data_IF_060951135325
#
_entry.id   IF_060951135325
#
_cell.length_a   1.000
_cell.length_b   1.000
_cell.length_c   1.000
_cell.angle_alpha   90.00
_cell.angle_beta   90.00
_cell.angle_gamma   90.00
#
_symmetry.space_group_name_H-M   'P 1'
#
loop_
_entity.id
_entity.type
_entity.pdbx_description
1 polymer ?
#
# COMPACT_ATOMS: atom_id res chain seq x y z
N UNK A 1 10.12 10.02 3.30
CA UNK A 1 10.26 10.12 4.93
C UNK A 1 8.98 9.67 5.59
N UNK A 2 9.40 9.13 6.79
CA UNK A 2 8.03 8.89 7.27
C UNK A 2 7.63 9.47 8.84
N UNK A 3 6.11 9.66 9.06
CA UNK A 3 5.68 10.17 10.21
C UNK A 3 4.59 9.55 10.64
N UNK A 4 5.26 9.25 12.27
CA UNK A 4 3.74 8.63 12.99
C UNK A 4 2.27 8.94 12.63
N UNK A 5 1.60 8.12 12.68
CA UNK A 5 0.16 8.11 12.35
C UNK A 5 -0.46 9.55 13.27
N UNK A 6 -0.69 9.02 14.55
CA UNK A 6 -0.53 10.27 15.33
C UNK A 6 -1.10 11.91 14.95
N UNK A 7 0.64 11.98 13.84
CA UNK A 7 0.50 13.47 13.60
C UNK A 7 0.06 13.44 12.22
N UNK A 8 -0.94 13.09 11.70
CA UNK A 8 -1.84 12.59 10.75
C UNK A 8 -3.07 13.15 10.70
N UNK A 9 -3.37 14.41 10.05
CA UNK A 9 -4.52 14.94 10.03
C UNK A 9 -5.51 14.15 9.46
N UNK A 10 -5.43 14.32 8.01
CA UNK A 10 -6.07 13.61 6.78
C UNK A 10 -5.29 12.60 5.74
N UNK A 11 -6.19 12.10 5.80
CA UNK A 11 -5.70 11.30 3.95
C UNK A 11 -7.06 10.59 2.91
N UNK A 12 -6.93 10.84 1.89
CA UNK A 12 -7.83 9.80 1.21
C UNK A 12 -7.27 9.22 -0.41
N UNK A 13 -7.36 8.28 -0.79
CA UNK A 13 -7.21 7.79 -2.07
C UNK A 13 -8.15 8.27 -3.47
N UNK A 14 -7.58 9.82 -3.71
CA UNK A 14 -8.27 10.10 -4.97
C UNK A 14 -7.81 9.70 -6.44
N UNK A 15 -7.32 8.50 -6.09
CA UNK A 15 -6.63 7.99 -7.84
C UNK A 15 -5.69 8.40 -8.80
N UNK A 16 -4.77 9.72 -7.92
CA UNK A 16 -3.91 10.31 -8.37
C UNK A 16 -2.92 9.42 -9.12
N UNK A 17 -2.31 8.78 -8.93
CA UNK A 17 -1.43 7.61 -9.35
C UNK A 17 0.13 7.41 -9.03
N UNK A 18 0.07 8.83 -7.98
CA UNK A 18 1.72 9.20 -7.85
C UNK A 18 2.13 7.98 -6.85
N UNK A 19 1.59 7.32 -6.08
CA UNK A 19 2.24 6.36 -5.39
C UNK A 19 2.75 5.09 -6.28
N UNK A 20 2.18 5.16 -7.72
CA UNK A 20 2.90 4.26 -8.60
C UNK A 20 4.21 4.68 -9.63
N UNK A 21 4.42 5.85 -9.22
CA UNK A 21 5.45 6.63 -9.40
C UNK A 21 6.71 6.60 -8.48
N UNK A 22 6.50 7.13 -7.34
CA UNK A 22 7.46 7.81 -5.95
C UNK A 22 7.61 6.47 -5.24
N UNK A 23 6.21 5.25 -4.82
CA UNK A 23 6.62 4.42 -4.21
C UNK A 23 7.21 3.29 -4.61
N UNK A 24 8.26 2.14 -3.95
CA UNK A 24 8.98 1.19 -4.63
C UNK A 24 7.87 -0.04 -3.73
N UNK A 25 6.97 -0.71 -4.17
CA UNK A 25 6.36 -1.57 -3.58
C UNK A 25 7.00 -2.82 -2.98
N UNK A 26 7.40 -3.12 -1.76
CA UNK A 26 7.89 -4.24 -0.91
C UNK A 26 6.69 -5.48 -1.59
N UNK A 27 7.36 -6.50 -1.25
CA UNK A 27 6.26 -7.52 -1.45
C UNK A 27 6.78 -8.67 -0.38
N UNK A 28 5.51 -9.32 -0.22
CA UNK A 28 5.96 -10.92 0.66
C UNK A 28 6.55 -11.79 -0.30
N UNK A 29 7.25 -12.55 0.23
CA UNK A 29 7.69 -13.84 -0.73
C UNK A 29 6.79 -14.82 -1.63
N UNK A 30 5.14 -14.72 -0.92
CA UNK A 30 3.94 -15.13 -1.26
C UNK A 30 3.69 -14.21 -2.57
N UNK A 31 3.62 -12.80 -2.46
CA UNK A 31 3.34 -12.13 -3.79
C UNK A 31 4.64 -11.94 -4.40
N UNK A 32 5.88 -12.09 -4.75
CA UNK A 32 6.80 -11.97 -5.14
C UNK A 32 6.59 -13.43 -6.11
N UNK A 33 6.04 -14.57 -5.57
CA UNK A 33 5.58 -16.13 -6.01
C UNK A 33 4.61 -15.65 -7.13
N UNK A 34 3.72 -14.74 -6.92
CA UNK A 34 2.26 -14.48 -7.88
C UNK A 34 2.68 -13.68 -8.87
N UNK A 35 3.70 -12.67 -8.65
CA UNK A 35 3.87 -12.25 -9.47
C UNK A 35 4.99 -12.04 -10.41
N UNK A 36 5.99 -13.31 -10.28
CA UNK A 36 7.22 -13.40 -10.76
C UNK A 36 7.18 -13.56 -11.95
N UNK A 37 6.34 -14.48 -12.58
CA UNK A 37 5.88 -14.56 -14.25
C UNK A 37 5.92 -13.51 -15.02
N UNK A 38 5.19 -12.20 -14.40
CA UNK A 38 5.50 -11.23 -14.89
C UNK A 38 6.93 -10.42 -15.47
N UNK A 39 7.54 -11.03 -14.94
CA UNK A 39 9.43 -10.22 -15.13
C UNK A 39 9.45 -8.63 -14.98
N UNK A 40 8.26 -8.71 -13.45
CA UNK A 40 8.46 -6.86 -13.07
C UNK A 40 8.80 -6.96 -11.64
N UNK A 41 8.88 -8.33 -11.23
CA UNK A 41 9.59 -8.00 -9.66
C UNK A 41 11.11 -8.59 -9.76
N UNK A 42 11.49 -7.95 -8.75
CA UNK A 42 13.03 -7.94 -8.58
C UNK A 42 13.23 -8.44 -6.89
N UNK A 43 14.35 -9.28 -6.70
CA UNK A 43 15.12 -9.77 -5.45
C UNK A 43 15.99 -9.06 -4.98
N UNK A 44 16.80 -8.22 -4.14
CA UNK A 44 17.54 -6.99 -3.84
C UNK A 44 17.55 -7.54 -2.54
N UNK A 45 19.03 -7.44 -2.17
CA UNK A 45 19.47 -8.08 -0.66
C UNK A 45 18.36 -8.74 0.23
N UNK A 46 18.03 -9.62 -0.11
CA UNK A 46 17.55 -10.47 0.44
C UNK A 46 15.49 -10.04 0.68
N UNK A 47 15.49 -9.09 -0.35
CA UNK A 47 13.50 -9.09 -0.19
C UNK A 47 13.20 -8.48 -1.36
N UNK A 48 11.84 -8.11 -1.61
CA UNK A 48 11.15 -8.53 -2.71
C UNK A 48 10.57 -7.48 -3.47
N UNK A 49 10.65 -6.78 -4.39
CA UNK A 49 9.88 -5.84 -4.65
C UNK A 49 9.50 -5.56 -5.81
N UNK A 50 8.62 -4.85 -6.65
CA UNK A 50 7.97 -4.75 -7.93
C UNK A 50 9.58 -3.64 -8.53
N UNK A 51 9.70 -4.18 -9.57
CA UNK A 51 11.10 -2.64 -10.27
C UNK A 51 10.25 -1.84 -10.90
N UNK A 52 10.63 -0.81 -11.06
CA UNK A 52 10.41 0.48 -11.66
C UNK A 52 11.11 0.46 -13.26
N UNK A 53 10.28 0.59 -14.54
CA UNK A 53 10.54 0.71 -15.65
C UNK A 53 10.05 2.45 -16.11
N UNK A 54 11.07 3.09 -16.84
CA UNK A 54 11.03 4.42 -16.88
C UNK A 54 10.50 5.32 -15.54
N UNK A 55 11.12 4.97 -14.20
CA UNK A 55 10.16 5.48 -13.22
C UNK A 55 9.20 5.19 -12.86
N UNK A 56 8.04 4.54 -13.42
CA UNK A 56 7.32 4.06 -13.56
C UNK A 56 7.22 2.68 -12.49
N UNK A 57 5.67 2.73 -11.77
CA UNK A 57 5.15 0.95 -11.88
C UNK A 57 4.90 0.87 -12.90
N UNK A 58 5.55 -0.93 -13.66
CA UNK A 58 4.83 -1.41 -14.96
C UNK A 58 3.44 -1.71 -14.94
N UNK A 59 2.54 -1.57 -13.67
CA UNK A 59 1.02 -2.09 -12.94
C UNK A 59 0.29 -1.15 -12.93
N UNK A 60 1.02 0.61 -13.84
CA UNK A 60 0.03 1.47 -13.93
C UNK A 60 -0.21 1.65 -14.91
N UNK A 61 -1.70 1.41 -15.34
CA UNK A 61 -2.17 2.12 -16.39
C UNK A 61 -3.22 3.15 -16.44
N UNK A 62 -3.20 4.00 -16.96
CA UNK A 62 -3.52 5.46 -16.62
C UNK A 62 -3.21 6.10 -14.88
N UNK A 63 -4.08 6.13 -14.43
CA UNK A 63 -3.86 6.25 -13.14
C UNK A 63 -3.99 5.95 -11.81
N UNK A 64 -4.64 4.44 -12.65
CA UNK A 64 -4.88 3.19 -12.03
C UNK A 64 -3.85 2.45 -11.84
N UNK A 65 -3.94 1.25 -10.59
CA UNK A 65 -3.53 -0.09 -10.65
C UNK A 65 -4.07 -0.85 -11.75
N UNK A 66 -3.19 -2.03 -12.19
CA UNK A 66 -3.89 -2.87 -12.99
C UNK A 66 -4.14 -4.43 -12.09
N UNK A 67 -2.98 -4.27 -11.02
CA UNK A 67 -3.35 -5.44 -9.86
C UNK A 67 -4.18 -5.18 -9.54
N UNK A 68 -5.50 -6.01 -9.02
CA UNK A 68 -6.57 -5.52 -8.33
C UNK A 68 -6.57 -6.65 -7.58
N UNK A 69 -7.99 -6.80 -6.31
CA UNK A 69 -7.96 -7.87 -5.49
C UNK A 69 -6.67 -8.30 -4.54
N UNK A 70 -6.93 -9.85 -4.93
CA UNK A 70 -5.81 -10.40 -4.58
C UNK A 70 -3.98 -10.64 -5.17
N UNK A 71 -4.35 -9.58 -6.18
CA UNK A 71 -3.12 -9.63 -6.82
C UNK A 71 -2.39 -8.20 -6.58
N UNK A 72 -3.27 -7.28 -6.21
CA UNK A 72 -2.69 -5.57 -5.41
C UNK A 72 -2.01 -6.15 -4.24
N UNK A 73 -0.61 -5.87 -4.33
CA UNK A 73 0.41 -6.08 -2.62
C UNK A 73 -0.48 -5.29 -1.43
N UNK A 74 0.10 -6.30 -0.68
CA UNK A 74 0.08 -5.53 0.90
C UNK A 74 0.21 -4.48 0.77
N UNK A 75 1.93 -4.11 0.73
CA UNK A 75 2.21 -2.62 0.81
C UNK A 75 1.81 -1.42 -0.08
N UNK A 76 1.23 -1.84 -1.74
CA UNK A 76 0.05 -0.80 -1.93
C UNK A 76 -1.24 -0.65 -1.72
N UNK A 77 -1.56 -2.04 -0.80
CA UNK A 77 -2.67 -1.94 -0.11
C UNK A 77 -3.31 -0.76 0.95
N UNK A 78 -2.08 -0.99 1.93
CA UNK A 78 -1.61 0.17 2.79
C UNK A 78 -1.61 1.33 2.75
N UNK A 79 -0.56 1.46 1.34
CA UNK A 79 -0.14 2.88 1.13
C UNK A 79 -1.28 4.13 1.80
N UNK A 80 -0.65 5.25 2.20
CA UNK A 80 0.37 5.48 2.73
C UNK A 80 1.01 4.91 4.10
N UNK A 81 0.03 4.26 4.62
CA UNK A 81 0.47 3.40 5.99
C UNK A 81 1.32 2.35 5.98
N UNK A 82 2.56 2.42 6.68
CA UNK A 82 3.30 1.20 6.76
C UNK A 82 3.02 0.87 7.88
N UNK A 83 2.50 -0.45 8.43
CA UNK A 83 2.85 -1.29 9.57
C UNK A 83 4.29 -1.90 9.91
N UNK A 84 4.48 -1.71 11.68
CA UNK A 84 5.52 -2.45 11.66
C UNK A 84 5.50 -3.16 12.99
N UNK A 85 6.48 -3.81 13.46
CA UNK A 85 6.18 -4.48 14.94
C UNK A 85 6.96 -4.00 15.48
N UNK A 86 7.75 -3.10 15.50
CA UNK A 86 8.43 -2.77 16.43
C UNK A 86 8.54 -0.95 16.03
N UNK A 87 8.90 0.20 17.04
CA UNK A 87 8.54 1.69 16.38
C UNK A 87 8.98 2.95 17.62
N UNK A 88 8.25 3.76 17.37
CA UNK A 88 8.37 4.46 18.67
C UNK A 88 6.67 4.82 18.93
N UNK A 89 7.08 5.55 20.76
CA UNK A 89 5.26 5.51 21.03
C UNK A 89 4.64 6.12 20.50
N UNK A 90 5.10 7.34 19.67
CA UNK A 90 4.22 8.06 18.81
C UNK A 90 3.43 7.12 17.78
N UNK A 91 3.91 6.41 17.13
CA UNK A 91 3.83 5.75 16.01
C UNK A 91 2.78 3.95 16.85
N UNK A 92 2.38 3.87 17.92
CA UNK A 92 2.22 2.92 18.84
C UNK A 92 0.74 3.12 18.39
N UNK A 93 0.16 1.97 18.02
CA UNK A 93 -1.40 1.53 17.57
C UNK A 93 -1.67 -0.02 18.26
N UNK A 94 -2.52 -0.15 19.18
CA UNK A 94 -2.81 -1.26 19.81
C UNK A 94 -4.47 -1.75 19.25
N UNK A 95 -4.49 -3.41 19.06
CA UNK A 95 -5.52 -4.02 18.33
C UNK A 95 -5.53 -5.19 18.99
N UNK A 96 -6.37 -5.83 19.57
CA UNK A 96 -6.81 -6.70 20.50
C UNK A 96 -5.61 -6.90 21.17
N UNK A 97 -5.31 -6.20 21.89
CA UNK A 97 -4.42 -6.73 22.52
C UNK A 97 -2.57 -6.57 22.25
N UNK A 98 -2.70 -6.46 21.31
CA UNK A 98 -1.28 -6.30 19.78
C UNK A 98 -0.74 -4.99 19.96
N UNK A 99 0.46 -5.12 20.15
CA UNK A 99 0.90 -3.49 19.42
C UNK A 99 1.71 -3.43 18.27
N UNK A 100 1.24 -2.59 17.63
CA UNK A 100 1.57 -2.23 15.95
C UNK A 100 2.47 -0.89 16.30
N UNK A 101 3.37 -0.58 15.40
CA UNK A 101 4.07 0.45 14.81
C UNK A 101 3.83 1.11 14.06
N UNK A 102 2.77 2.04 13.48
CA UNK A 102 2.18 2.44 12.29
C UNK A 102 2.75 3.75 12.09
N UNK A 103 3.07 3.98 10.62
CA UNK A 103 3.82 5.34 10.22
C UNK A 103 3.21 5.38 8.37
N UNK A 104 3.09 7.24 8.61
CA UNK A 104 2.61 7.62 6.87
C UNK A 104 3.44 7.91 6.29
N UNK A 105 3.55 7.88 4.82
CA UNK A 105 4.39 8.08 3.69
C UNK A 105 4.06 9.19 3.37
N UNK A 106 4.98 10.56 3.67
CA UNK A 106 5.01 11.93 3.27
C UNK A 106 5.43 12.43 2.09
N UNK A 107 5.59 11.01 1.29
CA UNK A 107 5.56 11.01 -0.54
C UNK A 107 4.10 11.26 -0.93
N UNK A 108 3.06 10.91 -0.20
CA UNK A 108 1.56 10.72 -0.79
C UNK A 108 0.87 12.16 -0.81
N UNK A 109 0.43 12.77 -1.97
CA UNK A 109 0.56 14.32 -1.71
C UNK A 109 -0.96 14.63 -1.40
N UNK A 110 -2.00 13.67 -0.71
CA UNK A 110 -3.16 13.64 -0.02
C UNK A 110 -2.57 13.64 1.29
N UNK A 111 -1.67 13.16 1.56
CA UNK A 111 -1.34 13.13 3.19
C UNK A 111 -1.25 14.68 3.73
N UNK A 112 -2.24 14.72 5.05
CA UNK A 112 -1.88 15.91 5.41
C UNK A 112 -2.12 15.86 7.16
N UNK A 113 -0.64 16.33 7.21
CA UNK A 113 0.35 16.31 8.90
C UNK A 113 -0.63 18.02 9.40
N UNK A 114 -0.62 17.62 10.59
CA UNK A 114 -1.08 18.60 11.84
C UNK A 114 -0.65 18.20 13.03
N UNK A 115 0.06 18.71 13.75
CA UNK A 115 0.13 18.22 15.41
C UNK A 115 -0.62 18.79 15.98
N UNK A 116 -1.42 19.20 16.12
CA UNK A 116 -2.67 20.40 17.00
C UNK A 116 -3.84 19.38 17.19
N UNK A 117 -4.21 18.53 16.13
CA UNK A 117 -5.49 17.72 15.77
C UNK A 117 -5.20 16.69 16.73
N UNK A 118 -6.89 15.84 17.32
CA UNK A 118 -7.09 14.33 16.94
C UNK A 118 -6.82 13.87 15.98
N UNK A 119 -6.11 12.56 15.38
CA UNK A 119 -5.61 11.94 14.14
C UNK A 119 -7.04 11.36 13.47
N UNK A 120 -7.70 12.43 12.57
CA UNK A 120 -8.78 11.50 11.65
C UNK A 120 -8.40 10.44 10.92
N UNK A 121 -7.97 9.69 11.12
CA UNK A 121 -7.18 8.62 10.35
C UNK A 121 -7.24 7.61 11.02
N UNK A 122 -7.38 7.64 12.00
CA UNK A 122 -7.64 5.93 13.50
C UNK A 122 -8.39 5.07 12.51
N UNK A 123 -9.51 4.92 12.19
CA UNK A 123 -9.90 3.92 11.39
C UNK A 123 -9.34 3.58 10.25
N UNK A 124 -8.64 4.46 9.48
CA UNK A 124 -7.38 4.18 8.30
C UNK A 124 -6.67 3.09 8.80
N UNK A 125 -6.13 3.43 9.77
CA UNK A 125 -4.86 2.94 10.43
C UNK A 125 -5.40 1.56 11.13
N UNK A 126 -6.33 1.46 11.66
CA UNK A 126 -7.17 0.40 12.03
C UNK A 126 -7.16 -0.75 10.68
N UNK A 127 -7.64 -0.39 9.92
CA UNK A 127 -7.95 -1.08 8.59
C UNK A 127 -6.78 -1.61 7.63
N UNK A 128 -5.48 -0.53 7.88
CA UNK A 128 -4.19 -0.77 7.67
C UNK A 128 -3.36 -2.52 8.17
N UNK A 129 -3.48 -2.09 9.89
CA UNK A 129 -3.17 -2.99 10.79
C UNK A 129 -3.94 -4.55 10.30
N UNK A 130 -5.47 -4.37 10.22
CA UNK A 130 -5.76 -5.44 9.96
C UNK A 130 -5.68 -6.32 8.46
N UNK A 131 -5.11 -5.86 7.92
CA UNK A 131 -4.75 -5.98 6.53
C UNK A 131 -3.53 -6.86 6.40
N UNK A 132 -2.22 -6.33 7.30
CA UNK A 132 -1.54 -6.22 7.74
C UNK A 132 -1.02 -7.86 8.69
N UNK A 133 -1.66 -7.91 9.63
CA UNK A 133 -2.29 -9.06 10.14
C UNK A 133 -3.31 -10.30 8.97
N UNK A 134 -3.82 -9.72 7.81
CA UNK A 134 -4.15 -10.42 7.57
C UNK A 134 -5.52 -11.02 7.95
N UNK A 135 -6.19 -10.18 8.68
CA UNK A 135 -7.62 -10.18 9.27
C UNK A 135 -8.68 -9.29 8.72
N UNK A 136 -8.22 -8.36 7.81
CA UNK A 136 -8.89 -7.30 7.16
C UNK A 136 -9.18 -7.48 5.82
N UNK A 137 -9.94 -6.90 5.28
CA UNK A 137 -10.78 -6.56 4.14
C UNK A 137 -10.54 -5.38 3.87
N UNK A 138 -9.78 -4.95 2.61
CA UNK A 138 -9.55 -3.72 1.42
C UNK A 138 -11.13 -3.04 1.56
N UNK A 139 -11.67 -1.43 1.95
CA UNK A 139 -12.75 -0.73 2.03
C UNK A 139 -11.99 0.67 1.72
N UNK A 140 -11.47 1.44 2.90
CA UNK A 140 -10.93 3.01 2.34
C UNK A 140 -9.78 3.24 2.07
N UNK A 141 -8.68 2.13 2.22
CA UNK A 141 -7.33 2.69 1.86
C UNK A 141 -7.27 2.63 0.50
N UNK A 142 -7.98 2.12 -0.84
CA UNK A 142 -7.76 2.04 -2.14
C UNK A 142 -8.82 3.50 -2.72
N UNK A 143 -8.85 3.71 -3.28
CA UNK A 143 -9.59 4.56 -4.53
C UNK A 143 -10.64 3.49 -4.70
N UNK A 144 -11.98 3.62 -4.84
CA UNK A 144 -12.94 2.03 -5.44
C UNK A 144 -12.85 2.99 -6.88
N UNK A 145 -12.30 2.08 -7.78
CA UNK A 145 -12.56 1.55 -9.75
C UNK A 145 -14.26 1.62 -9.55
N UNK A 146 -14.10 2.34 -10.51
CA UNK A 146 -15.47 2.61 -11.15
C UNK A 146 -15.67 0.85 -12.16
N UNK A 147 -17.15 0.60 -11.69
CA UNK A 147 -17.34 -0.81 -12.47
C UNK A 147 -16.78 -1.07 -13.77
N UNK A 148 -17.25 0.19 -14.83
CA UNK A 148 -17.06 0.61 -16.27
C UNK A 148 -15.65 0.28 -16.30
N UNK A 149 -14.38 0.67 -15.60
CA UNK A 149 -13.16 0.65 -15.82
C UNK A 149 -12.85 -0.72 -15.87
N UNK A 150 -12.68 -1.77 -16.69
CA UNK A 150 -12.36 -2.69 -17.25
C UNK A 150 -10.39 -3.02 -16.48
N UNK A 151 -10.39 -3.82 -15.41
CA UNK A 151 -9.19 -3.86 -15.14
C UNK A 151 -8.72 -4.09 -16.36
N UNK A 152 -7.66 -4.07 -16.88
CA UNK A 152 -6.78 -4.34 -18.24
C UNK A 152 -5.66 -5.71 -17.77
N UNK A 153 -6.50 -6.82 -17.91
CA UNK A 153 -6.19 -7.87 -17.88
C UNK A 153 -4.37 -8.02 -17.65
N UNK A 154 -3.68 -8.40 -17.25
CA UNK A 154 -2.45 -8.58 -17.24
C UNK A 154 -2.00 -9.32 -18.33
N UNK A 155 -0.88 -9.23 -18.80
CA UNK A 155 -0.70 -9.70 -20.08
C UNK A 155 -0.45 -11.32 -20.62
N UNK A 156 -1.14 -12.00 -21.19
CA UNK A 156 -1.89 -13.37 -20.56
C UNK A 156 -0.50 -14.89 -20.72
N UNK A 157 0.43 -14.31 -20.20
CA UNK A 157 1.46 -15.09 -19.54
C UNK A 157 1.01 -15.31 -18.16
N UNK A 158 0.45 -14.67 -17.38
CA UNK A 158 -0.27 -15.18 -16.01
C UNK A 158 -1.40 -16.29 -16.11
N UNK A 159 -1.64 -17.06 -16.79
CA UNK A 159 -2.77 -17.36 -16.96
C UNK A 159 -2.45 -18.99 -17.15
N UNK A 160 -0.98 -19.49 -17.58
CA UNK A 160 -0.22 -20.57 -17.34
C UNK A 160 0.95 -20.92 -16.51
N UNK A 161 0.73 -21.45 -15.40
CA UNK A 161 1.77 -21.88 -15.00
C UNK A 161 1.09 -22.31 -13.51
#
# INVERSE_FOLDING_TARGET
MHVPWRRVASWHCNACGMCCRVYTPRLTAYEYLKLRGTGFVIEKAGRFYIRKIGGKCPFQSGRLCSLQNDLKPLACKTFPFVVRRKGEEEGLFELNGDEFYVYADTFCPNLKIKRDRRPAVAELVREAVMLFTGRGRLSRLTATIPETAKPQQPPRRLVMA
#
